data_IF_199912927649
#
_entry.id   IF_199912927649
#
_cell.length_a   1.000
_cell.length_b   1.000
_cell.length_c   1.000
_cell.angle_alpha   90.00
_cell.angle_beta   90.00
_cell.angle_gamma   90.00
#
_symmetry.space_group_name_H-M   'P 1'
#
loop_
_entity.id
_entity.type
_entity.pdbx_description
1 polymer ?
#
# COMPACT_ATOMS: atom_id res chain seq x y z
N UNK A 1 1.58 -15.00 -8.61
CA UNK A 1 1.67 -13.92 -9.47
C UNK A 1 1.84 -12.51 -8.39
N UNK A 2 2.71 -12.01 -8.65
CA UNK A 2 3.05 -10.69 -7.86
C UNK A 2 2.45 -9.79 -8.28
N UNK A 3 1.71 -8.85 -7.94
CA UNK A 3 0.61 -8.22 -8.11
C UNK A 3 0.94 -6.25 -7.32
N UNK A 4 1.29 -5.13 -8.12
CA UNK A 4 1.60 -4.62 -6.75
C UNK A 4 0.35 -4.04 -6.62
N UNK A 5 -0.16 -3.93 -4.72
CA UNK A 5 -1.10 -3.75 -4.71
C UNK A 5 -0.79 -2.26 -3.79
N UNK A 6 -2.06 -1.10 -3.84
CA UNK A 6 -2.23 0.18 -3.18
C UNK A 6 -2.75 -0.55 -1.83
N UNK A 7 -1.78 0.06 -0.39
CA UNK A 7 -2.37 -0.78 0.82
C UNK A 7 -2.18 0.73 1.51
N UNK A 8 -3.22 0.81 2.57
CA UNK A 8 -3.05 1.95 3.61
C UNK A 8 -1.89 1.79 4.41
N UNK A 9 -1.03 2.63 4.81
CA UNK A 9 0.00 2.76 6.07
C UNK A 9 -1.14 3.07 7.53
N UNK A 10 -0.63 2.18 7.87
CA UNK A 10 -1.32 2.45 9.20
C UNK A 10 -0.72 2.63 11.06
N UNK A 11 0.86 2.10 10.65
CA UNK A 11 1.54 2.39 11.78
C UNK A 11 2.87 2.30 11.23
N UNK A 12 3.91 2.42 11.44
CA UNK A 12 5.31 2.75 11.32
C UNK A 12 6.35 2.60 12.63
N UNK A 13 7.49 1.97 12.32
CA UNK A 13 8.91 2.32 13.38
C UNK A 13 9.71 2.16 12.35
N UNK A 14 10.36 3.25 12.32
CA UNK A 14 11.72 3.44 11.83
C UNK A 14 11.48 3.08 9.43
N UNK A 15 12.11 1.52 9.53
CA UNK A 15 11.60 0.99 7.69
C UNK A 15 10.58 0.11 8.22
N UNK A 16 10.21 -0.15 9.42
CA UNK A 16 8.92 -1.29 9.65
C UNK A 16 7.85 -0.58 9.65
N UNK A 17 6.89 -1.02 8.51
CA UNK A 17 5.64 -0.74 8.63
C UNK A 17 4.38 -1.69 8.32
N UNK A 18 3.14 -1.28 9.33
CA UNK A 18 2.17 -2.15 9.02
C UNK A 18 1.28 -0.88 7.79
N UNK A 19 0.84 -2.15 6.60
CA UNK A 19 -0.16 -1.41 5.99
C UNK A 19 -1.49 -2.39 6.01
N UNK A 20 -2.35 -1.90 5.74
CA UNK A 20 -3.76 -2.49 5.51
C UNK A 20 -4.66 -2.37 4.06
N UNK A 21 -5.08 -3.40 3.68
CA UNK A 21 -6.11 -3.37 2.75
C UNK A 21 -7.47 -4.59 2.60
N UNK A 22 -8.07 -3.91 2.52
CA UNK A 22 -9.25 -5.14 2.13
C UNK A 22 -9.54 -5.60 3.50
N UNK A 23 -9.22 -5.83 4.39
CA UNK A 23 -9.25 -6.24 5.50
C UNK A 23 -8.19 -7.04 5.90
N UNK A 24 -7.26 -6.90 5.67
CA UNK A 24 -5.86 -7.61 5.68
C UNK A 24 -4.60 -6.72 6.09
N UNK A 25 -3.97 -7.16 7.34
CA UNK A 25 -3.02 -6.39 7.51
C UNK A 25 -1.63 -6.68 7.61
N UNK A 26 -0.59 -6.24 6.88
CA UNK A 26 0.59 -6.75 6.59
C UNK A 26 1.73 -6.12 6.79
N UNK A 27 2.94 -6.67 7.30
CA UNK A 27 4.05 -5.86 7.42
C UNK A 27 5.26 -5.38 6.24
N UNK A 28 5.56 -4.59 6.19
CA UNK A 28 6.17 -4.24 4.97
C UNK A 28 7.46 -3.15 5.09
N UNK A 29 8.26 -3.23 3.79
CA UNK A 29 9.75 -2.68 4.54
C UNK A 29 9.49 -1.52 3.83
N UNK A 30 9.61 -0.15 4.67
CA UNK A 30 9.82 1.83 4.34
C UNK A 30 11.36 2.30 3.80
N UNK A 31 11.74 1.09 3.40
CA UNK A 31 13.36 1.39 3.13
C UNK A 31 13.30 2.33 1.94
N UNK A 32 12.36 2.13 0.95
CA UNK A 32 12.37 2.82 -0.53
C UNK A 32 11.25 3.88 -0.26
N UNK A 33 10.59 4.12 1.05
CA UNK A 33 9.79 5.61 1.00
C UNK A 33 10.61 6.55 1.50
N UNK A 34 10.33 7.75 0.95
CA UNK A 34 10.82 8.89 1.87
C UNK A 34 9.29 9.45 2.31
N UNK A 35 9.56 9.61 3.77
CA UNK A 35 8.89 10.49 4.77
C UNK A 35 7.81 10.11 4.48
N UNK A 36 7.68 8.42 5.13
CA UNK A 36 6.23 8.25 5.55
C UNK A 36 5.75 8.24 6.52
N UNK A 37 3.90 7.99 6.41
CA UNK A 37 2.85 9.15 7.28
C UNK A 37 1.98 7.99 7.32
N UNK A 38 1.63 7.76 8.55
CA UNK A 38 0.04 7.51 9.16
C UNK A 38 -0.61 7.60 7.97
N UNK A 39 -1.55 6.96 6.98
CA UNK A 39 -2.80 7.33 6.51
C UNK A 39 -2.52 7.54 4.81
N UNK A 40 -0.86 7.26 4.43
CA UNK A 40 -0.51 6.77 3.12
C UNK A 40 -0.70 5.88 2.32
N UNK A 41 -0.87 6.11 1.09
CA UNK A 41 -1.04 4.98 0.76
C UNK A 41 -0.27 4.27 -0.49
N UNK A 42 0.67 3.54 -0.25
CA UNK A 42 1.72 2.80 -1.00
C UNK A 42 1.09 1.46 -1.56
N UNK A 43 2.46 1.62 -2.77
CA UNK A 43 2.12 0.17 -3.42
C UNK A 43 3.14 -0.86 -2.74
N UNK A 44 2.69 -1.74 -2.55
CA UNK A 44 3.17 -2.89 -1.74
C UNK A 44 3.46 -3.92 -2.66
N UNK A 45 4.72 -4.56 -3.12
CA UNK A 45 5.20 -5.63 -3.83
C UNK A 45 6.34 -6.28 -2.98
N UNK A 46 5.86 -7.59 -3.37
CA UNK A 46 7.21 -8.51 -2.17
C UNK A 46 7.94 -8.03 -1.21
N UNK A 47 6.52 -7.74 -0.05
CA UNK A 47 7.13 -7.13 1.42
C UNK A 47 7.66 -5.71 1.40
N UNK A 48 7.91 -5.02 0.11
CA UNK A 48 8.53 -3.59 0.58
C UNK A 48 7.38 -2.73 -0.26
N UNK A 49 7.48 -1.76 0.43
CA UNK A 49 6.92 -0.14 0.04
C UNK A 49 7.41 0.19 -1.47
N UNK A 50 7.07 0.59 -2.70
CA UNK A 50 8.05 0.90 -3.56
C UNK A 50 7.73 2.54 -3.79
N UNK A 51 6.37 2.77 -3.48
CA UNK A 51 5.83 3.82 -4.22
C UNK A 51 5.02 4.30 -3.51
N UNK A 52 4.80 5.89 -3.33
CA UNK A 52 3.86 6.66 -2.63
C UNK A 52 2.76 6.97 -3.34
N UNK A 53 1.61 6.92 -3.32
CA UNK A 53 0.54 7.36 -3.91
C UNK A 53 -0.44 8.36 -3.27
N UNK A 54 -0.57 9.22 -4.11
CA UNK A 54 -2.06 10.51 -3.76
C UNK A 54 -2.86 9.63 -2.77
N UNK A 55 -3.56 10.27 -2.29
CA UNK A 55 -5.04 9.21 -1.89
C UNK A 55 -5.80 9.50 -2.77
N UNK A 56 -6.22 10.36 -3.96
CA UNK A 56 -6.78 10.16 -5.29
C UNK A 56 -6.25 9.19 -5.77
N UNK A 57 -5.53 9.18 -6.49
CA UNK A 57 -4.66 8.23 -7.17
C UNK A 57 -4.88 7.04 -6.34
N UNK A 58 -4.84 6.98 -4.96
CA UNK A 58 -4.82 5.47 -4.50
C UNK A 58 -6.40 4.56 -4.73
N UNK A 59 -7.42 5.36 -4.63
CA UNK A 59 -8.52 5.22 -4.37
C UNK A 59 -8.98 4.71 -6.30
N UNK A 60 -8.62 5.61 -7.48
CA UNK A 60 -8.58 5.03 -8.29
C UNK A 60 -8.01 3.78 -8.91
N UNK A 61 -6.75 3.88 -7.98
CA UNK A 61 -6.06 2.52 -8.59
C UNK A 61 -7.21 1.09 -8.20
N UNK A 62 -7.47 1.37 -6.59
CA UNK A 62 -8.02 0.34 -5.88
C UNK A 62 -9.53 0.14 -6.14
N UNK A 63 -9.99 0.85 -7.27
CA UNK A 63 -11.68 1.00 -7.60
C UNK A 63 -11.52 0.29 -8.88
N UNK A 64 -10.07 0.29 -9.57
CA UNK A 64 -10.06 -0.74 -10.94
C UNK A 64 -9.60 -2.13 -10.40
N UNK A 65 -8.68 -2.31 -9.41
CA UNK A 65 -8.80 -3.51 -8.96
C UNK A 65 -9.96 -4.17 -8.44
N UNK A 66 -10.41 -3.44 -7.70
CA UNK A 66 -12.12 -4.14 -7.58
C UNK A 66 -12.93 -4.43 -8.79
N UNK A 67 -12.88 -3.49 -10.00
CA UNK A 67 -14.04 -3.83 -10.84
C UNK A 67 -13.28 -5.13 -11.39
N UNK A 68 -11.57 -5.33 -11.71
CA UNK A 68 -11.45 -6.58 -12.10
C UNK A 68 -11.61 -7.93 -11.31
N UNK A 69 -11.75 -7.61 -10.09
CA UNK A 69 -12.34 -8.60 -8.91
C UNK A 69 -13.76 -9.35 -9.33
N UNK A 70 -14.49 -8.76 -10.09
CA UNK A 70 -15.84 -8.63 -10.37
C UNK A 70 -15.66 -10.15 -11.54
N UNK A 71 -14.79 -9.94 -11.96
CA UNK A 71 -14.43 -10.95 -13.49
C UNK A 71 -14.50 -12.39 -12.87
#
# INVERSE_FOLDING_TARGET
MCLAVPMKLIQFDGVNGVVEGDGVTIDVNLMLIEEPKVGDYLIIHAGFAIQKLDEKEALETISIFKEMEKE
#
